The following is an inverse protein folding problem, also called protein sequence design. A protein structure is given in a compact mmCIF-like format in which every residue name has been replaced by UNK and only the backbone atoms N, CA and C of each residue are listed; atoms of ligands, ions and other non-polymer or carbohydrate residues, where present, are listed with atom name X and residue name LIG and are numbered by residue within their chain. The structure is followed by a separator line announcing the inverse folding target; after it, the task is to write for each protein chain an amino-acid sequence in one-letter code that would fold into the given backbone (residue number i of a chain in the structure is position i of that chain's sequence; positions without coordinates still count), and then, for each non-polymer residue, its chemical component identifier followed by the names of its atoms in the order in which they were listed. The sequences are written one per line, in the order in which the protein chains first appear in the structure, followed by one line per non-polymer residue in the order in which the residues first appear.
data_IF_169538209331
#
_entry.id   IF_169538209331
#
_cell.length_a   1.000
_cell.length_b   1.000
_cell.length_c   1.000
_cell.angle_alpha   90.00
_cell.angle_beta   90.00
_cell.angle_gamma   90.00
#
_symmetry.space_group_name_H-M   'P 1'
#
loop_
_entity.id
_entity.type
_entity.pdbx_description
1 polymer ?
#
# COMPACT_ATOMS: atom_id res chain seq x y z
N UNK A 1 -30.20 -48.28 -3.35
CA UNK A 1 -29.37 -48.48 -2.11
C UNK A 1 -28.26 -47.51 -2.19
N UNK A 2 -27.88 -46.48 -1.39
CA UNK A 2 -27.08 -45.80 -1.61
C UNK A 2 -25.68 -46.06 -1.97
N UNK A 3 -24.53 -46.17 -2.04
CA UNK A 3 -23.06 -46.64 -2.46
C UNK A 3 -22.78 -46.72 -1.03
N UNK A 4 -22.00 -47.78 -0.65
CA UNK A 4 -21.39 -47.85 0.47
C UNK A 4 -19.97 -47.79 0.14
N UNK A 5 -19.10 -46.87 1.50
CA UNK A 5 -17.91 -47.21 1.19
C UNK A 5 -17.22 -48.64 0.26
N UNK A 6 -17.82 -50.05 1.26
CA UNK A 6 -17.26 -51.25 0.22
C UNK A 6 -17.77 -51.44 -1.17
N UNK A 7 -18.79 -50.67 -1.30
CA UNK A 7 -18.92 -51.31 -2.76
C UNK A 7 -18.31 -50.31 -3.83
N UNK A 8 -17.08 -49.43 -3.51
CA UNK A 8 -16.34 -48.69 -4.57
C UNK A 8 -15.15 -49.94 -5.15
N UNK A 9 -15.42 -49.65 -5.92
CA UNK A 9 -14.37 -50.91 -6.82
C UNK A 9 -12.94 -50.09 -6.54
N UNK A 10 -12.04 -51.30 -6.55
CA UNK A 10 -10.25 -50.81 -6.30
C UNK A 10 -9.60 -49.92 -7.39
N UNK A 11 -8.55 -49.72 -7.14
CA UNK A 11 -8.03 -48.44 -8.38
C UNK A 11 -7.49 -49.15 -8.75
N UNK A 12 -7.94 -48.68 -10.57
CA UNK A 12 -7.39 -49.54 -11.53
C UNK A 12 -8.97 -50.58 -12.06
N UNK A 13 -10.14 -50.62 -11.24
CA UNK A 13 -10.84 -51.37 -11.62
C UNK A 13 -11.69 -50.07 -12.70
N UNK A 14 -12.69 -50.86 -14.05
CA UNK A 14 -12.88 -49.84 -14.99
C UNK A 14 -14.37 -49.23 -15.04
N UNK A 15 -14.60 -50.11 -13.63
CA UNK A 15 -16.29 -49.44 -12.78
C UNK A 15 -15.99 -48.56 -12.22
N UNK A 16 -14.45 -48.15 -11.48
CA UNK A 16 -14.35 -47.15 -10.35
C UNK A 16 -15.28 -45.63 -10.79
N UNK A 17 -14.46 -45.46 -11.94
CA UNK A 17 -15.08 -43.90 -12.54
C UNK A 17 -16.14 -44.07 -12.21
N UNK A 18 -17.10 -44.85 -12.89
CA UNK A 18 -18.66 -44.98 -13.17
C UNK A 18 -19.06 -44.95 -11.51
N UNK A 19 -18.94 -45.71 -10.40
CA UNK A 19 -19.05 -45.29 -9.31
C UNK A 19 -18.72 -44.16 -8.48
N UNK A 20 -17.37 -43.59 -8.68
CA UNK A 20 -17.19 -42.06 -8.13
C UNK A 20 -17.92 -41.31 -9.10
N UNK A 21 -19.03 -41.27 -10.50
CA UNK A 21 -19.86 -40.59 -11.09
C UNK A 21 -21.27 -40.80 -10.46
N UNK A 22 -21.36 -41.66 -10.05
CA UNK A 22 -23.19 -42.28 -8.72
C UNK A 22 -22.63 -41.35 -7.88
N UNK A 23 -21.65 -41.52 -6.87
CA UNK A 23 -21.26 -40.94 -5.59
C UNK A 23 -21.68 -39.76 -5.72
N UNK A 24 -20.72 -38.62 -6.67
CA UNK A 24 -20.50 -37.31 -6.79
C UNK A 24 -22.23 -36.92 -7.47
N UNK A 25 -23.21 -37.81 -8.05
CA UNK A 25 -24.35 -37.08 -8.08
C UNK A 25 -25.82 -37.17 -7.18
N UNK A 26 -24.91 -37.68 -5.77
CA UNK A 26 -25.92 -37.88 -4.26
C UNK A 26 -25.54 -36.26 -3.79
N UNK A 27 -26.82 -36.61 -3.73
CA UNK A 27 -27.65 -34.75 -2.98
C UNK A 27 -27.41 -34.82 -1.61
N UNK A 28 -27.18 -36.05 -1.09
CA UNK A 28 -27.36 -36.41 0.61
C UNK A 28 -26.09 -37.51 0.79
N UNK A 29 -24.94 -37.34 0.57
CA UNK A 29 -23.72 -38.06 0.64
C UNK A 29 -23.29 -37.77 2.08
N UNK A 30 -23.66 -39.15 2.76
CA UNK A 30 -22.62 -39.17 4.31
C UNK A 30 -20.93 -39.06 4.33
N UNK A 31 -20.60 -38.40 3.77
CA UNK A 31 -18.89 -38.46 3.93
C UNK A 31 -18.23 -39.02 5.14
N UNK A 32 -19.24 -38.68 6.47
CA UNK A 32 -18.39 -39.22 7.68
C UNK A 32 -18.21 -40.33 7.40
N UNK A 33 -19.29 -41.51 6.84
CA UNK A 33 -18.98 -42.98 7.00
C UNK A 33 -17.99 -42.92 6.05
N UNK A 34 -17.87 -42.28 5.26
CA UNK A 34 -16.06 -42.29 4.14
C UNK A 34 -15.02 -42.24 4.60
N UNK A 35 -14.82 -41.28 5.41
CA UNK A 35 -13.95 -40.78 6.54
C UNK A 35 -13.81 -41.98 7.28
N UNK A 36 -14.68 -42.66 8.37
CA UNK A 36 -14.42 -43.54 8.49
C UNK A 36 -13.92 -45.20 8.43
N UNK A 37 -14.42 -45.47 7.27
CA UNK A 37 -13.87 -46.05 6.11
C UNK A 37 -12.22 -46.63 5.79
N UNK A 38 -11.77 -44.68 5.65
CA UNK A 38 -10.66 -44.21 5.28
C UNK A 38 -9.27 -44.49 6.52
N UNK A 39 -9.91 -44.19 7.49
CA UNK A 39 -9.11 -44.29 8.72
C UNK A 39 -9.18 -45.94 9.33
N UNK A 40 -9.92 -46.35 9.04
CA UNK A 40 -9.80 -48.11 9.56
C UNK A 40 -9.49 -48.77 8.19
N UNK A 41 -8.96 -48.07 7.65
CA UNK A 41 -7.95 -48.98 6.14
C UNK A 41 -8.89 -49.49 5.44
N UNK A 42 -10.10 -49.87 5.54
CA UNK A 42 -11.12 -50.37 4.83
C UNK A 42 -11.10 -49.83 2.96
N UNK A 43 -10.61 -48.84 2.94
CA UNK A 43 -10.84 -47.98 1.77
C UNK A 43 -9.41 -47.54 1.71
N UNK A 44 -8.79 -47.64 0.38
CA UNK A 44 -7.45 -46.54 0.21
C UNK A 44 -7.53 -45.18 -0.04
N UNK A 45 -7.05 -44.23 0.90
CA UNK A 45 -6.59 -42.87 0.82
C UNK A 45 -6.66 -42.48 -0.60
N UNK A 46 -7.47 -41.92 -1.71
CA UNK A 46 -6.91 -41.83 -2.89
C UNK A 46 -7.41 -40.58 -3.53
N UNK A 47 -6.36 -39.48 -4.42
CA UNK A 47 -7.19 -38.32 -4.51
C UNK A 47 -8.77 -37.83 -5.41
N UNK A 48 -8.86 -39.21 -6.55
CA UNK A 48 -10.47 -39.33 -7.11
C UNK A 48 -11.24 -39.28 -6.22
N UNK A 49 -11.39 -40.61 -5.16
CA UNK A 49 -11.94 -40.45 -3.91
C UNK A 49 -12.44 -39.13 -3.10
N UNK A 50 -11.13 -38.66 -2.83
CA UNK A 50 -11.66 -37.42 -1.81
C UNK A 50 -12.31 -36.17 -3.00
N UNK A 51 -11.66 -35.77 -4.39
CA UNK A 51 -12.25 -35.01 -4.45
C UNK A 51 -13.74 -35.16 -5.12
N UNK A 52 -14.30 -36.27 -5.21
CA UNK A 52 -15.73 -36.66 -4.50
C UNK A 52 -16.20 -35.93 -3.35
N UNK A 53 -15.21 -36.40 -2.42
CA UNK A 53 -15.82 -36.01 -0.70
C UNK A 53 -15.58 -34.90 -0.61
N UNK A 54 -14.97 -34.26 -1.35
CA UNK A 54 -14.48 -32.67 -1.00
C UNK A 54 -15.86 -31.46 -0.55
N UNK A 55 -16.57 -31.51 -1.58
CA UNK A 55 -17.99 -30.52 -1.28
C UNK A 55 -18.87 -30.88 -0.24
N UNK A 56 -18.10 -32.04 0.52
CA UNK A 56 -19.14 -32.74 1.74
C UNK A 56 -18.39 -32.67 3.30
N UNK A 57 -17.04 -32.35 2.92
CA UNK A 57 -16.01 -32.35 3.92
C UNK A 57 -16.29 -31.31 4.89
N UNK A 58 -16.65 -30.97 6.53
CA UNK A 58 -16.57 -30.24 7.24
C UNK A 58 -15.13 -30.32 7.87
N UNK A 59 -14.62 -29.25 8.41
CA UNK A 59 -13.41 -29.43 9.31
C UNK A 59 -12.77 -30.03 10.31
N UNK A 60 -13.75 -31.20 10.39
CA UNK A 60 -13.22 -32.13 11.29
C UNK A 60 -12.78 -33.08 10.86
N UNK A 61 -13.57 -33.35 9.60
CA UNK A 61 -13.56 -34.68 8.10
C UNK A 61 -11.91 -34.03 7.78
N UNK A 62 -11.69 -32.81 7.40
CA UNK A 62 -10.41 -32.51 6.71
C UNK A 62 -9.52 -32.95 7.85
N UNK A 63 -9.51 -32.73 9.01
CA UNK A 63 -8.48 -33.01 9.91
C UNK A 63 -8.05 -34.06 9.99
N UNK A 64 -9.27 -34.67 10.18
CA UNK A 64 -9.00 -36.63 10.32
C UNK A 64 -8.39 -37.12 9.29
N UNK A 65 -8.69 -37.12 7.91
CA UNK A 65 -8.34 -36.98 6.08
C UNK A 65 -6.41 -36.47 6.04
N UNK A 66 -6.30 -35.34 6.64
CA UNK A 66 -4.95 -34.92 6.71
C UNK A 66 -4.07 -35.74 7.62
N UNK A 67 -4.92 -36.58 8.89
CA UNK A 67 -3.97 -37.37 9.80
C UNK A 67 -3.59 -38.96 9.50
N UNK A 68 -4.67 -39.19 8.36
CA UNK A 68 -4.36 -40.18 7.60
C UNK A 68 -3.59 -40.09 6.39
N UNK A 69 -3.06 -39.00 6.12
CA UNK A 69 -2.43 -38.72 4.93
C UNK A 69 -0.98 -38.71 5.22
N UNK A 70 -0.54 -37.85 6.66
CA UNK A 70 0.39 -37.50 7.13
C UNK A 70 1.01 -39.20 7.87
N UNK A 71 0.05 -39.95 8.00
CA UNK A 71 0.73 -41.16 8.80
C UNK A 71 0.72 -41.89 7.59
N UNK A 72 0.22 -41.86 6.11
CA UNK A 72 0.60 -42.90 4.93
C UNK A 72 1.78 -42.36 3.67
N UNK A 73 2.69 -41.72 4.93
CA UNK A 73 4.08 -41.05 3.32
C UNK A 73 5.38 -42.21 3.24
N UNK A 74 5.42 -42.05 1.49
CA UNK A 74 4.53 -40.97 0.82
C UNK A 74 3.33 -40.90 0.11
N UNK A 75 2.51 -40.36 0.46
CA UNK A 75 1.22 -40.48 0.30
C UNK A 75 0.82 -39.60 -1.57
N UNK A 76 -0.23 -39.56 -2.08
CA UNK A 76 -0.41 -38.90 -3.06
C UNK A 76 -0.70 -37.22 -3.01
N UNK A 77 0.07 -37.00 -3.56
CA UNK A 77 0.65 -35.38 -3.39
C UNK A 77 -0.32 -33.85 -3.71
N UNK A 78 -1.49 -34.73 -4.64
CA UNK A 78 -2.67 -34.09 -4.72
C UNK A 78 -3.33 -34.06 -3.53
N UNK A 79 -3.56 -34.71 -2.69
CA UNK A 79 -4.69 -35.22 -1.52
C UNK A 79 -4.97 -33.54 -0.15
N UNK A 80 -3.40 -32.99 -0.04
CA UNK A 80 -3.99 -31.94 1.03
C UNK A 80 -4.58 -30.83 0.03
N UNK A 81 -4.60 -30.70 -1.02
CA UNK A 81 -4.98 -29.34 -1.57
C UNK A 81 -6.52 -29.71 -1.88
N UNK A 82 -7.17 -31.00 -2.00
CA UNK A 82 -8.36 -31.82 -2.29
C UNK A 82 -9.39 -31.66 -0.82
N UNK A 83 -8.45 -31.40 0.30
CA UNK A 83 -9.29 -31.26 1.42
C UNK A 83 -8.77 -30.38 2.17
N UNK A 84 -8.47 -29.20 1.65
CA UNK A 84 -8.11 -27.68 2.45
C UNK A 84 -8.71 -27.02 1.44
N UNK A 85 -10.19 -27.19 0.81
CA UNK A 85 -10.71 -26.44 0.51
C UNK A 85 -11.77 -25.58 1.73
N UNK A 86 -11.88 -26.29 2.87
CA UNK A 86 -12.69 -25.77 3.98
C UNK A 86 -12.28 -24.34 4.80
N UNK A 87 -12.74 -23.27 5.04
CA UNK A 87 -12.18 -23.09 6.34
C UNK A 87 -13.14 -22.90 7.49
N UNK A 88 -12.29 -23.99 7.87
CA UNK A 88 -12.39 -23.63 9.53
C UNK A 88 -11.38 -23.40 10.65
N UNK A 89 -11.44 -23.00 11.54
CA UNK A 89 -10.34 -22.47 12.62
C UNK A 89 -10.15 -23.89 12.98
N UNK A 90 -10.04 -25.18 13.47
CA UNK A 90 -9.75 -25.93 13.56
C UNK A 90 -8.80 -26.73 12.47
N UNK A 91 -9.09 -26.58 11.12
CA UNK A 91 -8.40 -26.97 10.24
C UNK A 91 -7.31 -26.31 10.22
N UNK A 92 -7.14 -24.77 10.26
CA UNK A 92 -5.79 -24.23 10.52
C UNK A 92 -5.32 -24.54 11.36
N UNK A 93 -5.54 -24.51 12.84
CA UNK A 93 -5.02 -24.92 13.82
C UNK A 93 -4.29 -26.12 13.82
N UNK A 94 -4.68 -27.39 12.86
CA UNK A 94 -4.06 -28.74 12.45
C UNK A 94 -3.31 -28.28 11.99
N UNK A 95 -3.25 -27.01 10.80
CA UNK A 95 -2.09 -27.56 9.60
C UNK A 95 -1.19 -27.00 10.64
N UNK A 96 -1.28 -25.68 10.75
CA UNK A 96 -0.26 -24.99 11.80
C UNK A 96 0.53 -26.06 12.73
N UNK A 97 0.15 -27.15 13.26
CA UNK A 97 0.72 -27.97 13.87
C UNK A 97 1.57 -29.08 13.37
N UNK A 98 0.88 -29.64 12.42
CA UNK A 98 1.82 -30.38 10.88
C UNK A 98 2.47 -29.77 10.55
N UNK A 99 2.82 -28.59 9.69
CA UNK A 99 3.91 -27.62 9.72
C UNK A 99 4.94 -27.58 10.74
N UNK A 100 4.76 -27.43 11.96
CA UNK A 100 5.86 -27.48 13.29
C UNK A 100 6.49 -29.00 13.39
N UNK A 101 5.43 -30.16 13.14
CA UNK A 101 5.79 -31.53 13.40
C UNK A 101 6.43 -31.99 12.26
N UNK A 102 6.62 -31.31 10.52
CA UNK A 102 6.81 -32.40 9.57
C UNK A 102 7.98 -31.23 9.06
N UNK A 103 9.03 -32.04 8.13
CA UNK A 103 9.85 -31.40 7.39
C UNK A 103 10.00 -31.77 5.92
N UNK A 104 10.20 -30.52 5.65
CA UNK A 104 10.88 -30.56 3.88
C UNK A 104 9.38 -30.53 2.66
N UNK A 105 9.67 -31.52 2.67
CA UNK A 105 8.43 -31.85 1.66
C UNK A 105 7.28 -31.61 1.72
N UNK A 106 6.33 -32.50 2.76
CA UNK A 106 5.51 -32.49 3.65
C UNK A 106 5.07 -30.76 3.95
N UNK A 107 6.10 -30.11 4.12
CA UNK A 107 5.67 -28.66 4.35
C UNK A 107 5.27 -28.12 3.29
N UNK A 108 5.86 -28.42 2.27
CA UNK A 108 5.81 -28.10 0.69
C UNK A 108 4.60 -27.40 0.04
N UNK A 109 3.82 -29.17 0.63
CA UNK A 109 2.19 -29.28 0.12
C UNK A 109 1.08 -28.80 1.21
N UNK A 110 1.54 -28.36 2.47
CA UNK A 110 0.53 -28.16 3.33
C UNK A 110 0.64 -26.46 3.63
N UNK A 111 1.89 -25.51 3.15
CA UNK A 111 1.75 -24.21 3.33
C UNK A 111 0.85 -23.40 2.43
N UNK A 112 0.45 -23.59 0.99
CA UNK A 112 -0.88 -23.00 0.35
C UNK A 112 -2.04 -22.93 1.57
N UNK A 113 -2.25 -23.98 1.45
CA UNK A 113 -2.95 -24.45 2.73
C UNK A 113 -3.52 -23.64 3.63
N UNK A 114 -2.47 -22.71 4.36
CA UNK A 114 -2.76 -21.42 5.54
C UNK A 114 -3.54 -20.69 4.47
N UNK A 115 -3.40 -20.69 3.37
CA UNK A 115 -3.65 -19.11 2.38
C UNK A 115 -4.96 -19.52 1.78
N UNK A 116 -5.65 -20.37 2.10
CA UNK A 116 -6.82 -21.05 1.97
C UNK A 116 -8.09 -20.67 3.32
N UNK A 117 -6.96 -21.02 4.07
CA UNK A 117 -7.78 -20.67 5.36
C UNK A 117 -7.85 -18.51 5.84
N UNK A 118 -7.03 -18.34 5.34
CA UNK A 118 -7.41 -16.84 5.15
C UNK A 118 -7.18 -16.24 6.79
N UNK A 119 -6.61 -16.90 7.70
CA UNK A 119 -6.42 -16.16 9.22
C UNK A 119 -5.09 -15.60 9.09
N UNK A 120 -5.23 -14.28 9.36
CA UNK A 120 -4.36 -13.05 9.34
C UNK A 120 -3.21 -13.05 10.52
N UNK A 121 -3.27 -14.08 11.47
CA UNK A 121 -2.08 -14.84 12.26
C UNK A 121 -1.09 -15.79 11.71
N UNK A 122 -1.59 -16.46 10.39
CA UNK A 122 -0.43 -17.10 9.31
C UNK A 122 0.47 -16.61 8.97
N UNK A 123 0.16 -14.88 8.86
CA UNK A 123 0.99 -14.00 7.81
C UNK A 123 2.73 -13.80 8.30
N UNK A 124 2.69 -13.58 9.90
CA UNK A 124 3.91 -14.08 10.56
C UNK A 124 4.86 -15.32 10.11
N UNK A 125 4.66 -16.33 9.87
CA UNK A 125 5.02 -17.52 9.69
C UNK A 125 5.31 -17.78 7.62
N UNK A 126 4.27 -17.55 7.48
CA UNK A 126 4.50 -17.50 5.79
C UNK A 126 5.15 -16.27 5.44
N UNK A 127 5.24 -15.03 5.96
CA UNK A 127 6.16 -14.00 5.48
C UNK A 127 8.21 -14.49 5.95
N UNK A 128 8.09 -14.80 6.89
CA UNK A 128 9.47 -16.06 7.66
C UNK A 128 10.04 -16.92 6.72
N UNK A 129 8.89 -17.99 6.10
CA UNK A 129 9.21 -18.71 5.40
C UNK A 129 9.73 -18.21 3.90
N UNK A 130 9.25 -16.82 3.44
CA UNK A 130 8.94 -16.69 1.71
C UNK A 130 10.29 -15.54 2.03
N UNK A 131 11.16 -14.75 3.14
CA UNK A 131 11.98 -14.02 3.54
C UNK A 131 13.23 -14.68 3.95
N UNK A 132 12.93 -15.93 4.80
CA UNK A 132 14.63 -16.94 4.94
C UNK A 132 15.33 -17.25 3.66
N UNK A 133 16.54 -17.58 3.71
CA UNK A 133 17.34 -18.05 2.96
C UNK A 133 17.24 -19.31 2.88
N UNK A 134 16.06 -20.45 2.98
CA UNK A 134 15.53 -21.83 2.93
C UNK A 134 15.43 -22.37 1.34
N UNK A 135 15.38 -23.63 1.35
CA UNK A 135 14.96 -24.33 0.36
C UNK A 135 13.98 -23.74 -0.57
N UNK A 136 14.40 -23.50 -2.05
CA UNK A 136 13.84 -22.89 -2.81
C UNK A 136 12.09 -23.17 -2.76
N UNK A 137 11.84 -24.94 -3.06
CA UNK A 137 10.11 -24.79 -3.45
C UNK A 137 9.51 -24.58 -1.71
N UNK A 138 9.43 -24.41 -0.59
CA UNK A 138 9.02 -24.10 0.57
C UNK A 138 9.00 -22.16 0.54
N UNK A 139 10.13 -21.76 0.01
CA UNK A 139 9.98 -19.89 -0.35
C UNK A 139 8.68 -20.17 -1.46
N UNK A 140 8.72 -21.13 -2.22
CA UNK A 140 7.32 -20.97 -3.19
C UNK A 140 5.91 -21.34 -2.99
N UNK A 141 6.35 -22.15 -2.02
CA UNK A 141 4.97 -22.76 -1.21
C UNK A 141 4.40 -21.27 -0.63
N UNK A 142 5.26 -20.62 0.31
CA UNK A 142 4.94 -19.81 1.12
C UNK A 142 4.41 -18.21 0.27
N UNK A 143 4.87 -18.04 -0.83
CA UNK A 143 4.93 -16.91 -1.91
C UNK A 143 3.43 -17.37 -2.48
N UNK A 144 3.03 -18.45 -2.50
CA UNK A 144 2.03 -19.45 -3.08
C UNK A 144 0.53 -19.31 -2.14
N UNK A 145 0.86 -19.62 -0.44
CA UNK A 145 0.14 -19.02 0.30
C UNK A 145 -0.27 -17.50 0.29
N UNK A 146 0.64 -16.95 0.04
CA UNK A 146 0.40 -15.70 0.63
C UNK A 146 -0.62 -15.20 -0.85
N UNK A 147 -0.27 -15.42 -2.08
CA UNK A 147 -0.99 -15.61 -3.46
C UNK A 147 -2.64 -15.72 -3.07
N UNK A 148 -2.84 -16.80 -2.66
CA UNK A 148 -4.44 -17.52 -2.57
C UNK A 148 -5.06 -16.02 -1.27
N UNK A 149 -4.42 -16.20 -0.61
CA UNK A 149 -4.74 -15.67 0.88
C UNK A 149 -4.57 -13.82 0.59
N UNK A 150 -4.41 -13.43 -0.06
CA UNK A 150 -4.08 -11.90 -0.46
C UNK A 150 -4.76 -10.71 0.19
N UNK A 151 -6.21 -10.56 0.23
CA UNK A 151 -7.19 -9.96 0.75
C UNK A 151 -7.06 -10.12 2.52
N UNK A 152 -6.32 -10.96 3.08
CA UNK A 152 -6.56 -11.53 4.61
C UNK A 152 -5.33 -10.93 5.25
N UNK A 153 -4.37 -10.72 4.44
CA UNK A 153 -2.83 -9.84 5.29
C UNK A 153 -2.80 -8.84 5.36
N UNK A 154 -2.18 -8.18 6.01
CA UNK A 154 -1.26 -6.78 6.59
C UNK A 154 -1.17 -6.09 5.44
N UNK A 155 -1.65 -5.27 4.98
CA UNK A 155 -1.17 -5.13 3.32
C UNK A 155 0.13 -4.23 3.38
N UNK A 156 0.58 -3.18 4.54
CA UNK A 156 1.54 -2.69 4.56
C UNK A 156 2.52 -3.70 4.93
N UNK A 157 3.18 -4.59 5.80
CA UNK A 157 3.79 -6.02 6.06
C UNK A 157 3.72 -7.25 4.96
N UNK A 158 3.09 -7.24 3.38
CA UNK A 158 2.88 -7.77 3.22
C UNK A 158 3.64 -6.81 1.43
N UNK A 159 3.37 -5.92 1.50
CA UNK A 159 4.30 -5.35 0.55
C UNK A 159 5.81 -5.50 0.61
N UNK A 160 6.16 -4.71 2.17
CA UNK A 160 7.37 -4.91 2.44
C UNK A 160 8.32 -6.30 2.46
N UNK A 161 7.78 -7.30 2.65
CA UNK A 161 7.96 -8.73 2.26
C UNK A 161 7.93 -9.10 0.97
N UNK A 162 7.21 -8.61 -0.03
CA UNK A 162 7.41 -8.70 -1.44
C UNK A 162 8.27 -8.01 -2.07
N UNK A 163 8.42 -6.59 -1.71
CA UNK A 163 9.71 -5.81 -2.04
C UNK A 163 11.05 -6.18 -1.65
N UNK A 164 11.13 -7.06 -0.51
CA UNK A 164 12.21 -7.45 -0.50
C UNK A 164 13.08 -9.01 -1.06
N UNK A 165 11.81 -9.63 -1.34
CA UNK A 165 11.46 -11.30 -2.30
C UNK A 165 11.77 -10.53 -3.76
N UNK A 166 11.34 -9.13 -4.27
CA UNK A 166 11.69 -8.99 -5.16
C UNK A 166 13.43 -8.62 -6.01
N UNK A 167 14.03 -8.06 -4.97
CA UNK A 167 15.40 -7.79 -4.68
C UNK A 167 16.53 -8.96 -4.59
N UNK A 168 16.34 -10.23 -4.15
CA UNK A 168 16.49 -11.37 -3.99
C UNK A 168 16.92 -11.93 -5.60
N UNK A 169 18.33 -12.65 -5.64
CA UNK A 169 18.69 -13.24 -6.56
C UNK A 169 17.85 -14.28 -7.09
N UNK A 170 16.84 -14.95 -7.01
CA UNK A 170 16.36 -16.23 -7.40
C UNK A 170 15.18 -15.42 -8.43
N UNK A 171 15.72 -15.67 -9.23
CA UNK A 171 14.81 -14.71 -10.62
C UNK A 171 13.18 -15.32 -10.11
N UNK A 172 13.40 -16.40 -11.21
CA UNK A 172 11.32 -17.22 -10.67
C UNK A 172 10.76 -16.71 -9.32
N UNK A 173 11.11 -16.54 -8.25
CA UNK A 173 10.81 -15.71 -7.33
C UNK A 173 10.36 -14.49 -6.99
N UNK A 174 11.60 -13.74 -7.50
CA UNK A 174 11.12 -12.48 -7.74
C UNK A 174 10.33 -11.58 -8.55
N UNK A 175 10.15 -12.58 -9.92
CA UNK A 175 8.98 -12.22 -10.97
C UNK A 175 7.75 -12.22 -10.52
N UNK A 176 7.29 -13.58 -9.25
CA UNK A 176 6.24 -13.67 -8.81
C UNK A 176 5.60 -12.87 -7.72
N UNK A 177 6.81 -12.59 -6.81
CA UNK A 177 6.56 -11.41 -6.09
C UNK A 177 5.65 -10.19 -6.75
N UNK A 178 6.97 -9.53 -7.71
CA UNK A 178 6.57 -8.64 -8.53
C UNK A 178 4.78 -8.64 -9.04
N UNK A 179 4.50 -9.61 -9.38
CA UNK A 179 3.49 -9.84 -10.21
C UNK A 179 2.64 -9.51 -9.05
N UNK A 180 2.63 -10.12 -7.65
CA UNK A 180 1.41 -9.94 -6.64
C UNK A 180 1.86 -9.19 -6.05
N UNK A 181 2.85 -7.76 -6.25
CA UNK A 181 2.71 -6.49 -5.67
C UNK A 181 2.27 -5.81 -6.68
N UNK A 182 2.07 -5.92 -8.23
CA UNK A 182 1.00 -5.79 -9.54
C UNK A 182 -0.55 -5.88 -8.91
N UNK A 183 -0.87 -6.93 -8.22
CA UNK A 183 -2.00 -6.84 -7.99
C UNK A 183 -3.05 -6.26 -6.61
N UNK A 184 -1.75 -5.85 -5.59
CA UNK A 184 -2.28 -5.08 -4.58
C UNK A 184 -2.55 -4.25 -4.79
N UNK A 185 -4.17 -2.97 -3.82
CA UNK A 185 -4.21 -1.88 -4.07
C UNK A 185 -3.02 -0.39 -4.33
N UNK A 186 -2.94 0.30 -5.04
CA UNK A 186 -1.96 1.35 -4.83
C UNK A 186 -0.69 0.74 -5.32
N UNK A 187 -0.44 -0.03 -6.33
CA UNK A 187 0.69 -1.19 -6.66
C UNK A 187 1.42 -0.11 -7.21
N UNK A 188 1.03 0.97 -8.39
CA UNK A 188 1.91 1.94 -8.84
C UNK A 188 2.95 2.59 -8.05
N UNK A 189 2.83 3.01 -7.13
CA UNK A 189 3.46 3.24 -6.39
C UNK A 189 4.76 2.54 -5.89
N UNK A 190 4.28 1.29 -5.09
CA UNK A 190 5.03 0.43 -4.82
C UNK A 190 6.47 -0.04 -6.36
N UNK A 191 5.36 -0.54 -7.66
CA UNK A 191 6.68 -0.40 -8.51
C UNK A 191 7.60 0.58 -8.76
N UNK A 192 7.05 1.68 -8.70
CA UNK A 192 8.24 2.86 -9.65
C UNK A 192 9.24 2.98 -8.06
N UNK A 193 8.36 2.48 -6.62
CA UNK A 193 9.70 2.70 -5.82
C UNK A 193 10.65 1.88 -6.41
N UNK A 194 10.25 0.21 -7.13
CA UNK A 194 11.15 -0.99 -6.90
C UNK A 194 11.81 -0.34 -8.40
N UNK A 195 11.41 0.74 -9.36
CA UNK A 195 12.58 1.21 -9.93
C UNK A 195 13.58 1.91 -9.99
N UNK A 196 13.40 2.32 -9.06
CA UNK A 196 14.54 3.23 -8.53
C UNK A 196 15.67 2.24 -7.64
N UNK A 197 15.77 0.67 -7.89
CA UNK A 197 16.06 0.42 -7.56
C UNK A 197 17.44 -0.51 -8.34
N UNK A 198 18.30 -0.90 -8.04
CA UNK A 198 19.00 -1.83 -8.61
C UNK A 198 18.21 -3.10 -8.66
N UNK A 199 18.01 -3.76 -10.18
CA UNK A 199 16.85 -5.28 -9.89
C UNK A 199 17.53 -6.21 -10.86
N UNK A 200 17.06 -7.24 -10.89
CA UNK A 200 17.61 -8.50 -11.93
C UNK A 200 17.20 -7.67 -13.44
N UNK A 201 18.40 -7.87 -14.61
CA UNK A 201 17.88 -7.61 -15.96
C UNK A 201 16.69 -8.24 -16.09
N UNK A 202 16.43 -9.42 -16.00
CA UNK A 202 15.26 -10.29 -16.47
C UNK A 202 13.97 -9.71 -15.69
N UNK A 203 13.92 -9.09 -14.65
CA UNK A 203 12.67 -8.13 -14.23
C UNK A 203 12.58 -7.01 -14.92
N UNK A 204 13.09 -6.06 -15.86
CA UNK A 204 13.29 -5.05 -16.14
C UNK A 204 11.67 -4.89 -17.30
N UNK A 205 11.81 -5.73 -17.81
CA UNK A 205 10.99 -5.57 -19.08
C UNK A 205 9.15 -6.25 -18.33
N UNK A 206 9.24 -7.00 -17.47
CA UNK A 206 7.88 -7.35 -16.50
C UNK A 206 8.15 -6.47 -15.62
N UNK A 207 8.25 -5.17 -14.97
CA UNK A 207 8.24 -4.11 -14.53
C UNK A 207 7.62 -3.43 -15.47
N UNK A 208 8.41 -2.79 -16.87
CA UNK A 208 7.58 -2.15 -17.35
C UNK A 208 6.37 -2.19 -17.74
N UNK A 209 6.32 -3.66 -17.59
CA UNK A 209 5.02 -4.08 -18.97
C UNK A 209 3.61 -4.27 -17.74
N UNK A 210 4.11 -4.66 -16.25
CA UNK A 210 3.85 -3.92 -15.09
C UNK A 210 2.87 -2.91 -14.72
N UNK A 211 3.80 -1.62 -14.99
CA UNK A 211 3.46 0.08 -14.92
C UNK A 211 2.74 0.26 -15.95
N UNK A 212 2.96 -0.24 -17.18
CA UNK A 212 2.03 -0.13 -18.18
C UNK A 212 0.76 -0.25 -18.33
N UNK A 213 0.34 -1.67 -17.54
CA UNK A 213 -0.98 -2.44 -17.21
C UNK A 213 -1.63 -1.69 -16.19
N UNK A 214 -0.64 -0.55 -15.43
CA UNK A 214 -1.33 0.18 -14.40
C UNK A 214 -1.08 2.14 -14.78
N UNK A 215 -1.93 2.35 -15.84
CA UNK A 215 -1.96 3.72 -16.22
C UNK A 215 -2.35 4.80 -14.84
N UNK A 216 -1.19 5.73 -15.07
CA UNK A 216 -1.40 6.99 -14.35
C UNK A 216 -3.03 7.65 -14.63
N UNK A 217 -3.17 7.93 -13.87
CA UNK A 217 -4.82 9.02 -14.02
C UNK A 217 -4.31 10.63 -14.11
N UNK A 218 -5.40 11.12 -14.58
CA UNK A 218 -4.79 12.84 -14.42
C UNK A 218 -4.86 13.82 -13.00
N UNK A 219 -3.68 13.87 -12.51
CA UNK A 219 -3.95 15.08 -11.62
C UNK A 219 -4.25 16.15 -11.41
N UNK A 220 -5.27 16.87 -10.61
CA UNK A 220 -5.33 18.34 -11.18
C UNK A 220 -4.84 19.00 -9.52
N UNK A 221 -3.73 19.64 -9.76
CA UNK A 221 -3.21 20.46 -8.70
C UNK A 221 -3.55 21.69 -7.91
N UNK A 222 -4.13 21.88 -7.11
CA UNK A 222 -4.52 22.83 -6.81
C UNK A 222 -3.56 23.90 -6.03
N UNK A 223 -3.78 24.70 -5.93
CA UNK A 223 -2.61 25.79 -5.51
C UNK A 223 -3.87 27.25 -5.03
N UNK A 224 -3.18 28.21 -4.15
CA UNK A 224 -3.90 29.20 -3.77
C UNK A 224 -3.60 29.80 -4.86
N UNK A 225 -3.10 29.90 -5.83
CA UNK A 225 -2.33 30.94 -7.09
C UNK A 225 -1.88 32.62 -5.86
N UNK A 226 -1.44 33.76 -7.43
CA UNK A 226 -1.68 35.02 -6.98
C UNK A 226 -3.06 36.01 -7.61
N UNK A 227 -2.76 36.84 -7.02
CA UNK A 227 -4.13 37.79 -7.97
C UNK A 227 -4.08 37.64 -9.52
N UNK A 228 -5.49 37.11 -9.64
CA UNK A 228 -5.67 36.88 -11.01
C UNK A 228 -4.98 35.69 -11.67
N UNK A 229 -5.43 34.91 -11.04
CA UNK A 229 -4.61 33.38 -10.79
C UNK A 229 -3.55 32.91 -11.55
N UNK A 230 -2.26 33.54 -11.44
CA UNK A 230 -1.13 33.91 -11.70
C UNK A 230 -0.53 33.06 -10.65
N UNK A 231 0.25 31.63 -11.79
CA UNK A 231 0.48 30.36 -10.38
C UNK A 231 2.22 30.77 -10.33
N UNK A 232 2.86 30.73 -9.36
CA UNK A 232 4.71 30.60 -9.53
C UNK A 232 5.32 29.83 -9.81
N UNK A 233 6.32 29.97 -10.52
CA UNK A 233 7.00 28.79 -11.36
C UNK A 233 7.88 28.26 -11.32
N UNK A 234 8.18 27.83 -9.57
CA UNK A 234 8.35 26.88 -8.82
C UNK A 234 7.25 25.91 -9.48
N UNK A 235 5.56 25.68 -9.12
CA UNK A 235 4.90 25.58 -8.91
C UNK A 235 4.45 24.52 -10.62
N UNK A 236 5.22 25.18 -11.45
CA UNK A 236 4.79 25.29 -12.96
C UNK A 236 6.00 24.04 -13.13
N UNK A 237 7.37 24.22 -12.67
CA UNK A 237 8.22 23.29 -13.02
C UNK A 237 7.58 22.22 -12.49
N UNK A 238 7.19 22.40 -11.00
CA UNK A 238 7.46 20.54 -10.14
C UNK A 238 6.18 20.57 -11.24
N UNK A 239 4.97 20.73 -12.20
CA UNK A 239 3.92 20.02 -12.78
C UNK A 239 4.33 19.76 -14.04
N UNK A 240 5.76 20.40 -14.70
CA UNK A 240 5.87 19.73 -15.71
C UNK A 240 6.68 18.86 -15.70
N UNK A 241 7.88 18.64 -14.32
CA UNK A 241 8.56 17.51 -14.22
C UNK A 241 7.37 16.11 -13.76
N UNK A 242 6.53 16.40 -13.10
CA UNK A 242 5.72 15.33 -12.42
C UNK A 242 4.71 14.70 -13.56
N UNK A 243 4.37 15.50 -14.98
CA UNK A 243 3.62 15.19 -15.96
C UNK A 243 4.75 14.16 -17.02
N UNK A 244 6.05 14.67 -17.12
CA UNK A 244 7.27 14.11 -17.80
C UNK A 244 7.27 12.33 -17.15
N UNK A 245 7.23 12.46 -16.07
CA UNK A 245 7.00 11.14 -14.97
C UNK A 245 6.88 10.04 -14.80
N UNK A 246 5.10 11.15 -14.95
CA UNK A 246 3.85 9.94 -14.96
C UNK A 246 3.53 9.37 -16.06
N UNK A 247 3.82 10.23 -17.24
CA UNK A 247 3.56 10.03 -18.33
C UNK A 247 2.07 10.09 -18.72
N UNK A 248 1.32 10.93 -17.52
CA UNK A 248 -0.20 11.17 -17.58
C UNK A 248 -0.03 13.04 -17.47
N UNK A 249 -1.44 13.48 -17.44
CA UNK A 249 -1.76 14.41 -17.47
C UNK A 249 -1.79 14.90 -16.47
N UNK A 250 -0.77 16.65 -16.38
CA UNK A 250 -0.84 17.20 -14.89
C UNK A 250 -1.41 18.85 -15.42
N UNK A 251 -2.31 19.22 -14.57
CA UNK A 251 -2.98 20.54 -14.81
C UNK A 251 -3.02 21.27 -13.22
N UNK A 252 -2.39 22.23 -13.47
CA UNK A 252 -2.29 23.37 -11.91
C UNK A 252 -3.34 24.03 -12.04
N UNK A 253 -4.20 24.26 -11.21
CA UNK A 253 -5.57 24.97 -10.92
C UNK A 253 -5.10 26.33 -9.51
N UNK A 254 -4.85 27.44 -9.87
CA UNK A 254 -5.56 28.52 -8.37
C UNK A 254 -6.84 28.60 -8.08
N UNK A 255 -6.90 28.57 -6.64
CA UNK A 255 -8.18 29.49 -6.55
C UNK A 255 -8.33 30.81 -6.61
N UNK A 256 -7.31 31.70 -6.34
CA UNK A 256 -7.37 32.88 -7.00
C UNK A 256 -7.86 33.15 -8.53
N UNK A 257 -8.31 31.69 -9.22
CA UNK A 257 -8.45 32.12 -10.68
C UNK A 257 -10.13 32.09 -10.55
N UNK A 258 -10.80 33.35 -11.14
CA UNK A 258 -12.27 32.91 -10.80
C UNK A 258 -12.82 31.82 -12.33
N UNK A 259 -11.97 31.26 -12.98
CA UNK A 259 -12.31 30.05 -13.98
C UNK A 259 -12.02 29.69 -13.81
N UNK A 260 -12.53 28.25 -13.22
CA UNK A 260 -12.79 26.99 -13.26
C UNK A 260 -12.40 25.95 -14.44
N UNK A 261 -11.32 25.25 -14.67
CA UNK A 261 -11.04 24.75 -15.59
C UNK A 261 -12.04 23.68 -16.02
N UNK A 262 -12.47 23.22 -16.96
CA UNK A 262 -12.61 21.87 -17.72
C UNK A 262 -11.47 20.90 -18.00
N UNK A 263 -11.56 19.83 -17.34
CA UNK A 263 -10.32 18.81 -17.71
C UNK A 263 -10.99 18.44 -19.73
N UNK A 264 -10.59 18.27 -20.17
CA UNK A 264 -10.69 17.63 -21.83
C UNK A 264 -11.86 17.10 -21.70
N UNK A 265 -12.77 16.38 -22.87
CA UNK A 265 -13.65 15.73 -22.08
C UNK A 265 -12.96 13.89 -22.05
N UNK A 266 -13.27 13.52 -20.93
CA UNK A 266 -13.24 12.24 -21.08
C UNK A 266 -13.71 11.16 -22.00
N UNK A 267 -12.91 10.44 -22.32
CA UNK A 267 -13.18 9.64 -23.03
C UNK A 267 -14.25 8.53 -22.15
N UNK A 268 -15.40 7.87 -22.35
CA UNK A 268 -16.05 6.85 -21.78
C UNK A 268 -15.13 6.53 -20.99
N UNK A 269 -13.96 6.18 -21.56
CA UNK A 269 -13.09 4.29 -20.51
C UNK A 269 -11.55 5.34 -19.96
N UNK A 270 -11.47 6.58 -19.91
CA UNK A 270 -10.60 7.50 -19.10
C UNK A 270 -10.60 7.65 -17.76
N UNK A 271 -9.40 7.28 -17.23
CA UNK A 271 -9.09 6.96 -15.80
C UNK A 271 -9.72 8.34 -14.82
N UNK A 272 -10.74 8.23 -13.72
CA UNK A 272 -10.98 8.92 -12.42
C UNK A 272 -9.81 10.07 -12.42
N UNK A 273 -10.39 11.39 -12.44
CA UNK A 273 -8.93 12.34 -12.78
C UNK A 273 -8.69 12.48 -10.36
N UNK A 274 -7.61 13.07 -10.35
CA UNK A 274 -7.30 13.06 -8.77
C UNK A 274 -7.16 14.41 -8.52
N UNK A 275 -8.06 15.34 -7.93
CA UNK A 275 -7.78 16.53 -7.40
C UNK A 275 -6.88 16.22 -5.89
N UNK A 276 -5.55 17.05 -5.59
CA UNK A 276 -4.81 17.13 -5.01
C UNK A 276 -4.43 18.82 -4.38
N UNK A 277 -5.21 19.19 -3.68
CA UNK A 277 -4.99 20.14 -2.70
C UNK A 277 -3.41 20.78 -2.16
N UNK A 278 -2.75 21.21 -3.02
CA UNK A 278 -1.39 21.34 -2.43
C UNK A 278 -1.44 22.74 -1.66
N UNK A 279 -2.23 22.70 -0.95
CA UNK A 279 -2.20 23.36 0.23
C UNK A 279 -2.45 22.75 1.97
N UNK A 280 -1.11 24.33 2.81
CA UNK A 280 -0.42 23.48 4.13
C UNK A 280 -0.86 23.23 5.02
N UNK A 281 -2.32 24.57 5.24
CA UNK A 281 -2.87 24.53 6.62
C UNK A 281 -4.29 24.65 6.34
N UNK A 282 -5.03 24.49 7.31
CA UNK A 282 -6.92 24.21 7.20
C UNK A 282 -7.31 25.38 7.26
N UNK A 283 -6.91 26.52 6.84
CA UNK A 283 -7.53 28.08 6.54
C UNK A 283 -8.73 27.99 5.87
N UNK A 284 -9.38 28.95 5.76
CA UNK A 284 -10.46 29.29 4.85
C UNK A 284 -10.48 28.23 3.80
N UNK A 285 -9.97 28.23 2.76
CA UNK A 285 -9.49 27.57 1.66
C UNK A 285 -9.95 26.20 1.68
N UNK A 286 -8.98 25.56 2.51
CA UNK A 286 -9.44 23.92 2.78
C UNK A 286 -10.66 23.74 2.99
N UNK A 287 -11.38 24.58 4.42
CA UNK A 287 -12.61 24.36 5.22
C UNK A 287 -13.77 24.82 3.83
N UNK A 288 -13.55 25.95 3.28
CA UNK A 288 -15.13 26.50 2.62
C UNK A 288 -14.43 26.82 0.74
N UNK A 289 -14.06 26.75 0.66
CA UNK A 289 -13.53 26.84 -1.06
C UNK A 289 -13.46 25.21 -1.41
N UNK A 290 -12.59 24.91 -0.96
CA UNK A 290 -12.37 23.07 -1.08
C UNK A 290 -13.30 22.34 -1.74
N UNK A 291 -13.74 21.95 -0.55
CA UNK A 291 -15.34 21.48 -0.64
C UNK A 291 -16.13 21.86 -1.57
N UNK A 292 -16.54 23.43 -1.84
CA UNK A 292 -17.18 23.68 -2.67
C UNK A 292 -16.80 23.59 -4.20
N UNK A 293 -16.00 23.74 -4.70
CA UNK A 293 -15.01 23.46 -5.58
C UNK A 293 -15.18 21.80 -6.32
N UNK A 294 -14.63 21.60 -4.86
CA UNK A 294 -14.61 19.70 -5.78
C UNK A 294 -16.26 19.58 -5.90
N UNK A 295 -17.63 19.71 -5.40
CA UNK A 295 -18.93 19.57 -5.02
C UNK A 295 -19.18 19.45 -6.75
N UNK A 296 -18.89 21.08 -7.00
CA UNK A 296 -18.77 21.69 -8.66
C UNK A 296 -18.56 20.76 -9.58
N UNK A 297 -17.60 20.44 -9.10
CA UNK A 297 -16.71 19.41 -10.59
C UNK A 297 -16.82 18.04 -10.34
N UNK A 298 -17.99 17.23 -9.31
CA UNK A 298 -17.83 16.41 -9.71
C UNK A 298 -19.25 16.06 -10.56
N UNK A 299 -20.31 17.50 -10.14
CA UNK A 299 -21.20 17.00 -11.37
C UNK A 299 -20.73 17.34 -12.76
N UNK A 300 -19.77 17.98 -13.35
CA UNK A 300 -19.08 17.85 -14.24
C UNK A 300 -18.47 16.76 -15.04
N UNK A 301 -17.79 15.72 -13.95
CA UNK A 301 -16.63 14.65 -14.48
C UNK A 301 -16.94 13.94 -12.90
N UNK A 302 -16.22 12.82 -13.01
CA UNK A 302 -15.81 11.58 -11.98
C UNK A 302 -14.45 12.39 -11.56
N UNK A 303 -14.32 12.51 -9.91
CA UNK A 303 -13.04 13.65 -9.23
C UNK A 303 -12.85 12.89 -7.73
N UNK A 304 -11.65 11.94 -8.19
CA UNK A 304 -11.43 11.41 -6.81
C UNK A 304 -10.87 13.16 -5.68
N UNK A 305 -10.64 13.65 -4.72
CA UNK A 305 -10.18 14.34 -3.84
C UNK A 305 -9.49 14.16 -2.97
N UNK A 306 -8.20 13.96 -2.78
CA UNK A 306 -6.90 13.56 -1.70
C UNK A 306 -7.51 15.03 -0.64
N UNK A 307 -7.14 14.70 0.49
CA UNK A 307 -6.66 15.79 1.72
C UNK A 307 -5.79 16.79 1.07
N UNK A 308 -5.89 17.97 1.77
CA UNK A 308 -5.02 18.74 1.81
C UNK A 308 -3.60 18.17 1.81
N UNK A 309 -2.34 18.76 1.48
CA UNK A 309 -0.84 18.71 1.63
C UNK A 309 -0.62 18.24 2.99
N UNK A 310 -0.81 19.78 3.91
CA UNK A 310 -0.60 19.97 4.75
C UNK A 310 -0.78 18.68 6.14
N UNK A 311 -2.12 17.94 5.60
CA UNK A 311 -2.57 16.61 6.47
C UNK A 311 -1.86 15.40 6.25
N UNK A 312 -1.17 15.38 5.47
CA UNK A 312 -0.13 14.09 4.68
C UNK A 312 0.94 13.78 5.42
N UNK A 313 0.62 12.57 6.57
CA UNK A 313 1.54 11.97 7.54
C UNK A 313 3.19 12.26 6.74
N UNK A 314 3.78 11.65 5.63
CA UNK A 314 4.49 11.53 5.15
C UNK A 314 5.16 12.93 4.98
N UNK A 315 4.25 13.61 4.59
CA UNK A 315 4.85 15.00 4.21
C UNK A 315 5.16 16.17 5.82
N UNK A 316 4.25 15.77 6.69
CA UNK A 316 4.79 16.57 8.09
C UNK A 316 5.75 15.87 8.71
N UNK A 317 6.08 14.66 8.18
CA UNK A 317 7.72 13.44 8.62
C UNK A 317 8.71 14.31 8.00
N UNK A 318 8.41 14.68 7.15
CA UNK A 318 9.07 15.33 5.85
C UNK A 318 9.73 16.43 6.32
N UNK A 319 8.59 17.51 6.70
CA UNK A 319 8.86 19.00 7.52
C UNK A 319 9.52 18.62 8.81
N UNK A 320 9.27 18.00 9.31
CA UNK A 320 9.78 17.22 11.10
C UNK A 320 11.15 17.39 11.04
N UNK A 321 11.24 16.35 9.80
CA UNK A 321 12.96 16.16 9.41
C UNK A 321 13.90 17.39 8.76
N UNK A 322 13.23 18.16 7.87
CA UNK A 322 14.03 19.38 7.34
C UNK A 322 13.61 20.59 8.74
N UNK A 323 13.36 20.81 9.33
CA UNK A 323 12.79 21.56 10.53
C UNK A 323 14.57 20.90 11.50
N UNK A 324 14.64 19.48 12.02
CA UNK A 324 15.58 19.03 12.73
C UNK A 324 17.18 19.32 12.17
N UNK A 325 17.04 19.59 10.96
CA UNK A 325 18.52 19.63 10.00
C UNK A 325 18.75 21.10 10.02
N UNK A 326 17.61 21.80 9.71
CA UNK A 326 17.88 23.48 9.92
C UNK A 326 18.02 23.96 11.46
N UNK A 327 17.60 22.80 12.16
CA UNK A 327 17.87 23.47 13.94
C UNK A 327 19.60 23.03 14.12
N UNK A 328 20.08 21.64 13.44
CA UNK A 328 21.52 21.52 13.49
C UNK A 328 22.70 22.47 12.37
N UNK A 329 21.94 22.54 11.71
CA UNK A 329 22.81 23.71 10.88
C UNK A 329 23.07 25.17 11.05
N UNK A 330 22.16 25.75 12.24
CA UNK A 330 22.43 27.04 12.79
C UNK A 330 22.92 26.71 13.87
N UNK A 331 24.06 27.59 14.69
CA UNK A 331 24.38 27.99 15.80
C UNK A 331 22.86 29.13 16.29
N UNK A 332 21.54 28.21 16.63
CA UNK A 332 20.59 28.70 17.04
C UNK A 332 20.19 29.10 18.70
N UNK A 333 19.89 30.34 18.93
CA UNK A 333 19.66 30.37 20.48
C UNK A 333 18.05 30.05 20.69
N UNK A 334 17.59 29.30 20.93
CA UNK A 334 16.06 28.48 21.08
C UNK A 334 15.28 27.36 20.19
N UNK A 335 14.19 27.22 20.32
CA UNK A 335 13.32 26.31 19.54
C UNK A 335 12.98 26.94 18.14
N UNK A 336 13.70 25.87 17.04
CA UNK A 336 12.90 26.86 15.31
C UNK A 336 11.68 27.07 15.64
N UNK A 337 11.41 27.60 14.26
CA UNK A 337 9.97 28.66 14.46
C UNK A 337 9.97 27.86 12.88
N UNK A 338 8.34 27.71 12.39
CA UNK A 338 7.45 27.57 11.50
C UNK A 338 6.49 28.96 11.30
N UNK A 339 6.65 29.36 10.28
CA UNK A 339 6.13 30.55 9.98
C UNK A 339 5.29 30.32 9.34
N UNK A 340 3.94 31.13 9.47
CA UNK A 340 2.53 30.81 9.28
C UNK A 340 1.73 32.14 8.48
N UNK A 341 0.98 31.56 7.76
CA UNK A 341 0.13 32.88 7.62
C UNK A 341 -0.71 33.25 8.77
N UNK A 342 -1.51 33.79 9.20
CA UNK A 342 -2.79 34.04 10.46
C UNK A 342 -3.68 33.45 9.74
N UNK A 343 -3.80 32.51 10.88
CA UNK A 343 -5.01 31.49 10.90
C UNK A 343 -6.16 32.05 11.82
N UNK A 344 -7.96 31.73 11.68
CA UNK A 344 -8.54 31.73 12.57
C UNK A 344 -9.36 30.82 13.23
N UNK A 345 -9.58 30.14 14.05
CA UNK A 345 -10.49 29.41 15.01
C UNK A 345 -10.30 28.31 15.73
N UNK A 346 -10.87 27.34 15.95
CA UNK A 346 -9.55 26.50 16.78
C UNK A 346 -9.90 25.17 16.20
N UNK A 347 -10.33 24.93 14.97
CA UNK A 347 -9.35 23.47 14.22
C UNK A 347 -7.85 24.10 13.73
N UNK A 348 -7.87 25.28 13.59
CA UNK A 348 -6.62 25.92 13.12
C UNK A 348 -5.48 25.84 14.40
N UNK A 349 -5.95 26.28 15.38
CA UNK A 349 -5.25 26.11 16.74
C UNK A 349 -4.82 24.60 17.00
N UNK A 350 -5.65 23.66 17.34
CA UNK A 350 -5.61 22.07 17.57
C UNK A 350 -4.57 21.69 16.28
N UNK A 351 -4.59 22.17 14.88
CA UNK A 351 -3.27 21.35 13.69
C UNK A 351 -2.12 22.08 14.13
N UNK A 352 -1.87 23.73 14.24
CA UNK A 352 -0.87 24.15 14.65
C UNK A 352 -0.11 23.63 16.05
N UNK A 353 -1.04 23.33 17.35
CA UNK A 353 -0.29 22.56 18.21
C UNK A 353 -0.06 21.17 18.02
N UNK A 354 -0.31 20.23 16.87
CA UNK A 354 -0.57 19.06 16.69
C UNK A 354 1.15 19.26 16.05
N UNK A 355 0.99 20.30 14.84
CA UNK A 355 2.38 20.41 13.63
C UNK A 355 3.72 20.83 14.61
N UNK A 356 2.98 21.57 15.78
CA UNK A 356 4.33 22.49 16.65
C UNK A 356 4.92 20.87 17.49
N UNK A 357 4.23 20.09 17.80
CA UNK A 357 4.57 18.76 18.73
C UNK A 357 5.32 17.40 17.75
N UNK A 358 4.97 17.63 16.55
CA UNK A 358 5.79 16.59 15.17
C UNK A 358 6.66 17.15 14.67
N UNK A 359 7.02 18.13 14.62
CA UNK A 359 8.30 19.07 14.38
C UNK A 359 9.22 19.64 15.46
N UNK A 360 9.16 19.76 16.65
CA UNK A 360 9.53 20.25 17.92
C UNK A 360 9.66 21.47 17.62
N UNK A 361 9.19 22.30 16.70
CA UNK A 361 9.16 23.92 16.53
C UNK A 361 7.77 24.70 16.94
N UNK A 362 8.10 26.12 17.62
CA UNK A 362 7.34 26.72 17.84
C UNK A 362 6.57 27.33 16.42
N UNK A 363 5.53 27.25 16.22
CA UNK A 363 4.25 27.94 14.94
C UNK A 363 3.57 29.40 15.44
N UNK A 364 4.61 30.17 14.55
CA UNK A 364 4.31 31.47 14.72
C UNK A 364 3.73 32.14 13.45
N UNK A 365 2.48 33.10 13.55
CA UNK A 365 1.67 33.83 12.97
C UNK A 365 2.69 35.05 12.57
N UNK A 366 2.73 35.19 10.65
CA UNK A 366 3.59 36.04 10.30
C UNK A 366 2.95 36.52 9.13
N UNK A 367 2.30 37.95 9.18
CA UNK A 367 1.79 38.72 7.89
C UNK A 367 3.07 38.93 6.89
N UNK A 368 2.67 38.55 5.92
CA UNK A 368 2.98 38.61 4.50
C UNK A 368 3.17 40.37 4.22
N UNK A 369 3.02 40.89 4.96
CA UNK A 369 3.25 42.74 4.54
C UNK A 369 4.02 43.17 5.70
N UNK A 370 4.35 42.56 6.95
CA UNK A 370 5.43 42.65 7.44
C UNK A 370 6.06 41.75 8.37
N UNK A 371 7.29 42.04 7.49
CA UNK A 371 8.01 41.00 8.21
C UNK A 371 9.43 41.52 9.81
N UNK A 372 9.22 42.66 9.37
CA UNK A 372 9.92 43.48 10.18
C UNK A 372 9.05 43.39 11.52
N UNK A 373 7.74 42.94 11.75
CA UNK A 373 6.83 43.04 13.35
C UNK A 373 7.06 41.30 13.91
N UNK A 374 8.36 40.75 13.51
CA UNK A 374 8.81 39.53 13.87
C UNK A 374 8.78 39.38 15.37
N UNK A 375 8.48 38.87 16.33
CA UNK A 375 8.65 38.63 17.70
C UNK A 375 10.66 38.49 18.18
N UNK A 376 11.14 37.63 17.40
CA UNK A 376 12.61 37.68 18.03
C UNK A 376 13.24 38.88 17.65
N UNK A 377 12.59 39.71 16.28
CA UNK A 377 13.88 40.90 15.96
C UNK A 377 13.85 41.81 17.72
N UNK A 378 12.94 41.86 18.72
CA UNK A 378 12.86 42.79 19.61
C UNK A 378 13.36 42.18 20.64
N UNK A 379 14.16 40.94 20.60
CA UNK A 379 14.90 40.77 21.80
C UNK A 379 16.44 40.63 22.22
N UNK A 380 16.87 41.48 21.01
CA UNK A 380 18.29 42.15 21.04
C UNK A 380 19.37 41.49 21.70
N UNK A 381 19.29 40.14 21.00
CA UNK A 381 20.61 38.78 21.09
C UNK A 381 21.54 39.13 19.54
N UNK A 382 22.53 40.16 19.46
CA UNK A 382 23.01 40.64 18.32
C UNK A 382 24.14 38.91 18.10
N UNK A 383 23.78 38.25 16.68
CA UNK A 383 24.60 37.04 16.70
C UNK A 383 23.67 35.74 16.63
N UNK A 384 22.37 35.51 17.20
CA UNK A 384 21.67 34.38 17.56
C UNK A 384 20.32 34.08 16.95
N UNK A 385 19.92 33.60 15.64
CA UNK A 385 18.93 33.51 15.04
C UNK A 385 18.19 32.41 15.50
N UNK A 386 16.83 31.98 15.52
CA UNK A 386 16.90 30.58 15.94
C UNK A 386 16.64 30.30 14.07
N UNK A 387 16.49 29.18 14.23
CA UNK A 387 15.86 28.71 12.91
C UNK A 387 14.36 28.59 12.26
N UNK A 388 14.20 29.25 11.30
CA UNK A 388 13.35 29.78 10.67
C UNK A 388 12.94 28.90 9.34
N UNK A 389 11.53 28.23 9.55
CA UNK A 389 11.27 27.54 8.09
C UNK A 389 9.99 28.04 8.06
N UNK A 390 9.75 29.46 6.53
CA UNK A 390 8.24 29.03 6.65
C UNK A 390 7.49 28.37 5.56
N UNK A 391 6.30 28.00 6.13
CA UNK A 391 4.73 27.58 5.82
C UNK A 391 4.41 28.10 4.47
N UNK A 392 5.45 28.05 3.64
CA UNK A 392 4.82 28.51 2.28
C UNK A 392 5.62 27.71 1.27
N UNK A 393 4.51 26.97 0.39
CA UNK A 393 5.31 26.27 -0.88
C UNK A 393 5.60 26.26 -1.74
N UNK A 394 5.52 27.69 -2.28
CA UNK A 394 6.09 28.18 -3.61
C UNK A 394 6.71 29.82 -2.56
N UNK A 395 7.79 30.67 -3.48
CA UNK A 395 8.26 31.53 -3.09
C UNK A 395 6.71 32.82 -3.04
N UNK A 396 6.90 33.46 -2.11
CA UNK A 396 5.87 34.60 -1.98
C UNK A 396 6.47 36.13 -1.35
N UNK A 397 5.47 36.78 -0.78
CA UNK A 397 6.40 38.27 -0.61
C UNK A 397 6.72 37.93 0.82
N UNK A 398 6.38 37.13 1.41
CA UNK A 398 7.21 36.72 3.01
C UNK A 398 8.31 36.17 3.09
N UNK A 399 8.42 34.96 1.93
CA UNK A 399 10.14 34.27 2.08
C UNK A 399 10.57 35.37 1.46
N UNK A 400 10.71 35.96 0.13
CA UNK A 400 11.15 37.02 -0.20
C UNK A 400 11.84 38.57 0.84
N UNK A 401 10.88 38.79 1.46
CA UNK A 401 11.15 39.46 2.84
C UNK A 401 12.18 38.93 3.67
N UNK A 402 11.77 37.59 4.32
CA UNK A 402 12.30 36.91 4.73
C UNK A 402 14.29 36.98 4.48
N UNK A 403 14.25 36.33 3.18
CA UNK A 403 15.50 36.31 2.58
C UNK A 403 16.03 37.73 2.41
N UNK A 404 15.66 39.06 2.20
CA UNK A 404 16.24 40.34 2.00
C UNK A 404 16.78 40.35 3.58
N UNK A 405 16.09 39.97 4.39
CA UNK A 405 16.39 40.45 6.20
C UNK A 405 17.72 39.87 6.49
N UNK A 406 17.54 38.46 6.11
CA UNK A 406 18.51 37.45 6.90
C UNK A 406 19.11 36.67 5.52
N UNK A 407 20.05 36.40 4.67
CA UNK A 407 20.79 35.54 3.94
C UNK A 407 21.08 34.11 4.23
N UNK A 408 20.83 34.15 5.76
CA UNK A 408 21.40 33.07 6.40
C UNK A 408 20.61 32.42 7.38
N UNK A 409 19.30 32.46 7.29
CA UNK A 409 18.48 32.60 8.17
C UNK A 409 17.61 30.75 8.17
N UNK A 410 17.86 30.76 6.29
CA UNK A 410 17.42 29.28 5.73
C UNK A 410 16.15 29.62 5.29
N UNK A 411 15.41 30.52 5.19
CA UNK A 411 14.12 31.15 4.76
C UNK A 411 13.65 30.73 3.58
N UNK A 412 14.12 29.78 2.94
CA UNK A 412 13.94 29.35 1.58
C UNK A 412 12.24 28.50 1.57
N UNK A 413 11.39 29.15 0.73
CA UNK A 413 10.27 28.18 0.69
C UNK A 413 10.61 26.60 0.45
N UNK A 414 9.34 25.80 0.59
CA UNK A 414 9.31 24.37 0.83
C UNK A 414 9.56 23.50 -0.31
N UNK A 415 9.23 24.13 -1.22
CA UNK A 415 9.78 23.49 -2.89
C UNK A 415 10.95 23.71 -2.94
N UNK A 416 12.06 24.69 -2.84
CA UNK A 416 13.32 25.11 -3.07
C UNK A 416 14.14 24.00 -2.09
N UNK A 417 13.74 23.26 -1.14
CA UNK A 417 14.26 22.44 0.00
C UNK A 417 14.03 20.87 -0.79
N UNK A 418 15.42 20.80 -1.52
CA UNK A 418 15.27 19.48 -1.84
C UNK A 418 14.51 17.65 -1.71
N UNK A 419 14.61 17.86 -0.05
CA UNK A 419 13.82 16.93 0.62
C UNK A 419 12.55 16.70 0.56
N UNK A 420 11.95 17.72 0.55
CA UNK A 420 10.44 18.38 0.12
C UNK A 420 10.09 18.40 -1.10
N UNK A 421 10.90 18.83 -1.64
CA UNK A 421 10.36 18.59 -3.36
C UNK A 421 10.59 17.27 -3.55
N UNK A 422 11.74 16.62 -3.62
CA UNK A 422 11.24 15.26 -3.79
C UNK A 422 10.37 14.32 -3.23
N UNK A 423 10.09 14.87 -1.66
CA UNK A 423 8.90 14.02 -1.06
C UNK A 423 7.67 13.84 -1.77
N UNK A 424 6.99 15.21 -2.22
CA UNK A 424 6.16 15.75 -3.31
C UNK A 424 6.09 14.85 -4.46
N UNK A 425 7.10 15.01 -5.31
CA UNK A 425 7.27 14.51 -6.23
C UNK A 425 6.69 12.84 -6.09
N UNK A 426 7.27 12.36 -5.40
CA UNK A 426 7.79 10.94 -5.61
C UNK A 426 6.24 10.58 -4.72
N UNK A 427 5.41 11.32 -3.47
CA UNK A 427 4.18 10.64 -3.61
C UNK A 427 3.23 11.17 -4.60
N UNK A 428 3.22 12.00 -5.29
CA UNK A 428 2.65 12.24 -6.67
C UNK A 428 2.57 11.84 -7.59
N UNK A 429 3.88 11.15 -7.76
CA UNK A 429 4.12 10.03 -8.74
C UNK A 429 3.59 8.93 -8.55
N UNK A 430 3.29 8.38 -7.44
CA UNK A 430 3.32 6.84 -6.88
C UNK A 430 1.20 7.28 -6.80
N UNK A 431 0.68 7.79 -7.16
CA UNK A 431 -0.38 8.37 -6.95
C UNK A 431 -1.31 7.58 -7.96
N UNK A 432 -2.43 6.75 -8.29
CA UNK A 432 -3.07 5.95 -9.11
C UNK A 432 -3.21 6.82 -10.62
#
# INVERSE_FOLDING_TARGET
MPPTPADLPPVGDPGRWAALQRLRRQALLDAASWVVAIELGEISLQADLIAVLAPHLDGGMACRLLDCWLARWPGEAAIPSLIGGCRDPRWAERLRQALNEEGGDRQVLLLPLLGHQRDPTDFSLLSARLCDPGPLPLRQAALEALSVGLSAWPRDRLRQALAEVVRDLHPGLAASALDLLARLPCARADLLRLSRHPLAPSLEPRLRRRLSALPAAPLLLLVHGRSGGRIPTELESLATDLEQRRGAAVQLLALTDPRLPCPPPAEPLAPVATLVPLLLLPGGHVRQDLPRLTAEMRRRFPLRRLPFLGSWPLWQRALAAEVRELAASVDTAGAPLLLHHPLQGPLAERFLSLLSRRCGAVCLPASFEDATALPWRHEGRRGAHPAVLPLALAANRLTDSLLALAPGMGAMPLLQRPRLRQVLLETLEGLP
#
